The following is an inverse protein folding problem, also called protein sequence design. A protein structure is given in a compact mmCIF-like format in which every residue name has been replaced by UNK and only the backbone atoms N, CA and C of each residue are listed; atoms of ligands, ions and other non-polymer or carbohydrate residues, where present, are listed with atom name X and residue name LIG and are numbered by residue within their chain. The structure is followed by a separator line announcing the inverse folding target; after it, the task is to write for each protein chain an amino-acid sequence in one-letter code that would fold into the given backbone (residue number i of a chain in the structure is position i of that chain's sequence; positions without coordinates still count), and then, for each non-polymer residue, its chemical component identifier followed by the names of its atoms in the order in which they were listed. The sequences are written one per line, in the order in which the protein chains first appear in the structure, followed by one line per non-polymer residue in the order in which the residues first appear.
data_IF_150736707811
#
_entry.id   IF_150736707811
#
_cell.length_a   1.000
_cell.length_b   1.000
_cell.length_c   1.000
_cell.angle_alpha   90.00
_cell.angle_beta   90.00
_cell.angle_gamma   90.00
#
_symmetry.space_group_name_H-M   'P 1'
#
loop_
_entity.id
_entity.type
_entity.pdbx_description
1 polymer ?
#
# COMPACT_ATOMS: atom_id res chain seq x y z
N UNK A 1 2.14 -3.29 -10.62
CA UNK A 1 3.18 -2.58 -9.98
C UNK A 1 4.50 -2.09 -9.95
N UNK A 2 5.25 -0.71 -9.80
CA UNK A 2 6.13 -0.51 -9.94
C UNK A 2 7.39 -0.82 -9.08
N UNK A 3 7.12 -1.04 -7.87
CA UNK A 3 7.81 -0.99 -6.53
C UNK A 3 7.13 -0.97 -5.22
N UNK A 4 7.78 -2.10 -4.62
CA UNK A 4 7.41 -1.94 -3.19
C UNK A 4 8.28 -1.57 -2.35
N UNK A 5 8.22 -0.34 -1.20
CA UNK A 5 8.53 -0.02 -0.39
C UNK A 5 8.50 -0.15 1.09
N UNK A 6 9.59 -1.13 1.59
CA UNK A 6 9.56 -2.02 3.46
C UNK A 6 9.11 -0.93 3.76
N UNK A 7 8.68 -1.22 4.99
CA UNK A 7 8.81 -0.54 6.35
C UNK A 7 10.03 -0.35 7.33
N UNK A 8 10.63 0.66 7.19
CA UNK A 8 12.07 0.48 7.84
C UNK A 8 11.75 2.14 8.72
N UNK A 9 12.33 1.71 9.81
CA UNK A 9 12.34 2.75 11.48
C UNK A 9 13.39 3.71 10.45
N UNK A 10 14.54 3.37 9.80
CA UNK A 10 15.03 4.81 9.25
C UNK A 10 14.39 6.11 8.50
N UNK A 11 13.74 5.65 7.99
CA UNK A 11 12.57 6.44 7.28
C UNK A 11 12.16 7.68 8.59
N UNK A 12 11.50 7.52 9.57
CA UNK A 12 11.19 8.21 11.09
C UNK A 12 12.69 8.97 11.42
N UNK A 13 13.42 8.39 12.07
CA UNK A 13 14.83 8.76 12.08
C UNK A 13 15.47 10.22 11.16
N UNK A 14 15.30 10.08 9.64
CA UNK A 14 15.69 11.37 8.82
C UNK A 14 14.51 12.12 8.90
N UNK A 15 13.29 11.65 8.95
CA UNK A 15 12.00 12.48 8.86
C UNK A 15 12.25 13.64 10.12
N UNK A 16 12.87 13.17 11.34
CA UNK A 16 12.92 13.85 12.45
C UNK A 16 14.00 14.63 12.54
N UNK A 17 15.02 15.22 11.56
CA UNK A 17 15.83 15.88 11.19
C UNK A 17 15.52 16.79 9.96
N UNK A 18 14.10 16.37 9.15
CA UNK A 18 13.79 17.39 8.18
C UNK A 18 14.80 16.81 7.24
N UNK A 19 15.11 15.84 6.47
CA UNK A 19 16.21 14.76 5.65
C UNK A 19 15.12 13.80 5.19
N UNK A 20 15.98 13.37 3.82
CA UNK A 20 15.51 12.18 3.05
C UNK A 20 16.13 11.49 3.69
N UNK A 21 16.00 9.87 3.87
CA UNK A 21 16.52 8.90 3.70
C UNK A 21 17.86 8.80 2.93
N UNK A 22 18.47 9.34 1.80
CA UNK A 22 18.92 9.34 0.87
C UNK A 22 20.17 10.23 1.13
N UNK A 23 19.90 11.52 1.96
CA UNK A 23 20.71 12.26 2.11
C UNK A 23 21.60 12.22 3.67
N UNK A 24 20.17 11.32 4.77
CA UNK A 24 20.48 11.49 6.10
C UNK A 24 21.33 10.29 6.53
N UNK A 25 21.39 8.82 5.35
CA UNK A 25 21.96 7.61 5.15
C UNK A 25 22.25 6.97 3.70
N UNK A 26 23.12 7.84 3.11
CA UNK A 26 22.95 7.61 1.90
C UNK A 26 23.19 5.49 1.62
N UNK A 27 23.75 5.08 2.80
CA UNK A 27 24.37 3.84 2.62
C UNK A 27 22.44 2.55 3.71
N UNK A 28 21.99 3.81 3.65
CA UNK A 28 20.83 2.54 4.79
C UNK A 28 20.11 1.53 3.27
N UNK A 29 19.32 0.54 3.84
CA UNK A 29 19.12 -0.06 2.88
C UNK A 29 18.10 0.14 1.90
N UNK A 30 17.17 1.14 2.85
CA UNK A 30 15.96 2.01 2.19
C UNK A 30 16.24 3.11 1.01
N UNK A 31 17.17 3.57 1.09
CA UNK A 31 18.36 4.34 0.81
C UNK A 31 18.28 3.87 -0.97
N UNK A 32 18.57 2.35 -0.58
CA UNK A 32 18.64 1.95 -1.98
C UNK A 32 17.52 1.36 -2.85
N UNK A 33 16.62 1.04 -2.09
CA UNK A 33 15.35 0.52 -2.55
C UNK A 33 14.44 2.03 -3.12
N UNK A 34 14.66 3.46 -2.70
CA UNK A 34 14.24 4.24 -3.02
C UNK A 34 14.52 4.77 -4.69
N UNK A 35 16.20 4.26 -4.55
CA UNK A 35 17.55 4.57 -6.11
C UNK A 35 16.56 3.49 -6.57
N UNK A 36 15.98 2.06 -6.34
CA UNK A 36 15.50 1.25 -7.03
C UNK A 36 14.04 1.79 -7.64
N UNK A 37 13.24 2.29 -6.85
CA UNK A 37 12.10 2.83 -7.58
C UNK A 37 12.36 4.35 -8.32
N UNK A 38 12.97 5.16 -8.11
CA UNK A 38 13.54 5.88 -9.23
C UNK A 38 14.15 5.47 -10.65
N UNK A 39 14.96 4.07 -10.21
CA UNK A 39 15.21 3.74 -11.40
C UNK A 39 14.23 2.96 -12.38
N UNK A 40 13.12 2.23 -11.87
CA UNK A 40 11.88 1.94 -12.10
C UNK A 40 11.27 2.89 -12.79
N UNK A 41 10.94 4.04 -12.05
CA UNK A 41 10.03 5.55 -12.72
C UNK A 41 10.77 6.12 -13.86
N UNK A 42 12.10 6.07 -13.89
CA UNK A 42 12.57 6.36 -15.16
C UNK A 42 12.42 5.87 -16.15
N UNK A 43 12.72 4.87 -16.51
CA UNK A 43 12.56 3.53 -16.98
C UNK A 43 11.26 3.08 -17.72
N UNK A 44 10.43 3.72 -16.93
CA UNK A 44 8.76 2.97 -16.92
C UNK A 44 8.31 3.53 -18.17
N UNK A 45 7.72 2.60 -19.48
CA UNK A 45 7.32 3.04 -20.41
C UNK A 45 5.93 2.25 -20.51
N UNK A 46 5.11 1.73 -19.39
CA UNK A 46 3.81 1.37 -19.39
C UNK A 46 2.92 2.66 -19.05
N UNK A 47 2.38 3.41 -19.70
CA UNK A 47 1.51 4.32 -19.61
C UNK A 47 0.61 4.06 -20.19
N UNK A 48 -0.78 3.61 -19.17
CA UNK A 48 -2.02 3.60 -20.14
C UNK A 48 -3.36 4.24 -19.17
N UNK A 49 -4.32 4.68 -19.78
CA UNK A 49 -5.57 5.04 -19.00
C UNK A 49 -6.30 3.52 -18.04
N UNK A 50 -6.13 4.30 -16.89
CA UNK A 50 -6.89 3.25 -15.82
C UNK A 50 -7.96 2.73 -15.96
N UNK A 51 -8.29 1.17 -16.08
CA UNK A 51 -9.70 0.76 -15.68
C UNK A 51 -10.09 0.85 -14.61
N UNK A 52 -11.28 1.19 -14.29
CA UNK A 52 -12.33 1.32 -13.05
C UNK A 52 -12.44 0.11 -12.70
N UNK A 53 -12.36 -0.61 -11.64
CA UNK A 53 -13.28 -1.98 -10.99
C UNK A 53 -14.11 -1.27 -10.29
N UNK A 54 -15.26 -2.06 -10.22
CA UNK A 54 -16.25 -2.32 -9.64
C UNK A 54 -16.07 -2.48 -8.07
N UNK A 55 -16.85 -1.77 -6.93
CA UNK A 55 -16.67 -2.33 -5.58
C UNK A 55 -16.83 -3.61 -5.22
N UNK A 56 -17.51 -4.57 -5.62
CA UNK A 56 -17.16 -6.00 -5.25
C UNK A 56 -16.30 -6.64 -6.35
N UNK A 57 -15.50 -6.23 -7.15
CA UNK A 57 -14.04 -6.69 -7.92
C UNK A 57 -13.22 -6.25 -6.68
N UNK A 58 -13.26 -5.03 -5.78
CA UNK A 58 -12.51 -4.47 -4.89
C UNK A 58 -12.63 -5.18 -3.66
N UNK A 59 -14.04 -5.84 -3.30
CA UNK A 59 -14.13 -6.92 -2.17
C UNK A 59 -13.70 -7.95 -2.04
N UNK A 60 -13.38 -8.19 -3.64
CA UNK A 60 -12.88 -9.80 -3.48
C UNK A 60 -11.41 -9.68 -3.66
N UNK A 61 -10.74 -8.73 -4.37
CA UNK A 61 -9.90 -8.44 -3.91
C UNK A 61 -9.08 -8.40 -2.37
N UNK A 62 -9.98 -7.77 -1.48
CA UNK A 62 -9.36 -7.59 -0.12
C UNK A 62 -9.79 -8.69 0.93
N UNK A 63 -10.70 -9.26 0.14
CA UNK A 63 -10.63 -10.90 0.73
C UNK A 63 -9.70 -12.25 0.21
N UNK A 64 -9.35 -12.35 -1.00
CA UNK A 64 -8.43 -12.49 -1.68
C UNK A 64 -6.56 -12.66 -0.97
N UNK A 65 -6.30 -11.52 -0.65
CA UNK A 65 -4.76 -11.29 0.19
C UNK A 65 -5.05 -11.50 1.06
N UNK A 66 -5.81 -11.62 1.91
CA UNK A 66 -6.64 -11.75 3.26
C UNK A 66 -6.07 -10.15 4.07
N UNK A 67 -7.10 -9.84 3.63
CA UNK A 67 -6.84 -8.16 4.09
C UNK A 67 -7.91 -8.25 4.94
N UNK A 68 -9.06 -8.91 4.46
CA UNK A 68 -10.58 -8.65 5.42
C UNK A 68 -10.69 -10.27 5.55
N UNK A 69 -11.52 -10.47 6.44
CA UNK A 69 -12.44 -11.83 6.57
C UNK A 69 -13.04 -11.82 5.94
N UNK A 70 -13.85 -13.04 5.54
CA UNK A 70 -15.10 -13.11 4.66
C UNK A 70 -16.12 -12.20 5.66
N UNK A 71 -16.96 -11.35 5.44
CA UNK A 71 -17.94 -11.04 6.56
C UNK A 71 -19.16 -12.20 5.99
N UNK A 72 -19.45 -13.01 7.89
CA UNK A 72 -20.88 -13.55 7.13
C UNK A 72 -21.79 -13.03 6.17
N UNK A 73 -22.06 -13.42 5.28
CA UNK A 73 -23.04 -12.69 4.43
C UNK A 73 -24.73 -12.69 4.91
N UNK A 74 -25.11 -13.37 6.77
CA UNK A 74 -26.13 -13.00 6.82
C UNK A 74 -26.12 -11.68 7.73
N UNK A 75 -24.89 -11.10 8.06
CA UNK A 75 -24.92 -9.96 8.69
C UNK A 75 -24.92 -8.36 7.81
N UNK A 76 -24.93 -9.13 6.37
CA UNK A 76 -24.83 -7.49 5.35
C UNK A 76 -26.39 -7.06 5.46
N UNK A 77 -26.45 -5.80 5.32
CA UNK A 77 -27.90 -5.05 5.44
C UNK A 77 -28.27 -4.58 6.95
N UNK A 78 -28.03 -5.56 8.06
CA UNK A 78 -28.60 -5.24 9.07
C UNK A 78 -27.63 -4.25 9.80
N UNK A 79 -28.66 -3.66 10.33
CA UNK A 79 -28.20 -2.19 11.31
C UNK A 79 -27.20 -2.82 12.61
N UNK A 80 -26.82 -1.97 13.53
CA UNK A 80 -26.05 -2.87 14.55
C UNK A 80 -26.74 -2.85 15.73
N UNK A 81 -28.03 -2.38 15.66
CA UNK A 81 -29.23 -2.52 16.67
C UNK A 81 -29.63 -3.79 16.42
N UNK A 82 -30.13 -4.61 15.18
CA UNK A 82 -30.18 -5.93 15.15
C UNK A 82 -29.84 -6.91 15.47
N UNK A 83 -28.49 -7.18 15.35
CA UNK A 83 -27.17 -7.73 15.87
C UNK A 83 -27.10 -8.06 17.28
N UNK A 84 -27.95 -7.11 18.06
CA UNK A 84 -27.95 -6.82 19.89
C UNK A 84 -29.23 -7.83 20.30
N UNK A 85 -29.49 -8.49 19.81
CA UNK A 85 -31.22 -8.86 20.22
C UNK A 85 -31.18 -10.34 20.13
#
# INVERSE_FOLDING_TARGET
MIHFVPRDNVVQHAEIRRMTVIEYDPKAKQADEYRALARKVLENKKLVVPTPISMEDLEDLLMEFGIMEPEDETIVGQTAAQLEG
#
